data_IF_288576252835
#
_entry.id   IF_288576252835
#
_cell.length_a   1.000
_cell.length_b   1.000
_cell.length_c   1.000
_cell.angle_alpha   90.00
_cell.angle_beta   90.00
_cell.angle_gamma   90.00
#
_symmetry.space_group_name_H-M   'P 1'
#
loop_
_entity.id
_entity.type
_entity.pdbx_description
1 polymer ?
#
# COMPACT_ATOMS: atom_id res chain seq x y z
N UNK A 1 45.88 -27.19 -29.77
CA UNK A 1 45.10 -27.66 -28.55
C UNK A 1 44.08 -26.53 -27.95
N UNK A 2 44.23 -25.22 -28.57
CA UNK A 2 43.92 -23.85 -28.30
C UNK A 2 41.98 -23.76 -27.94
N UNK A 3 41.76 -24.33 -28.95
CA UNK A 3 39.76 -24.09 -29.53
C UNK A 3 39.09 -24.99 -28.65
N UNK A 4 39.59 -26.36 -27.92
CA UNK A 4 38.86 -26.70 -26.64
C UNK A 4 39.17 -25.80 -25.52
N UNK A 5 40.19 -25.14 -25.00
CA UNK A 5 39.61 -23.85 -23.80
C UNK A 5 38.63 -22.96 -24.24
N UNK A 6 38.33 -23.09 -25.23
CA UNK A 6 37.21 -21.92 -25.25
C UNK A 6 36.17 -22.04 -25.39
N UNK A 7 35.95 -23.15 -25.85
CA UNK A 7 34.41 -23.67 -25.46
C UNK A 7 33.88 -24.44 -24.22
N UNK A 8 34.70 -24.26 -23.65
CA UNK A 8 34.87 -24.43 -21.67
C UNK A 8 34.38 -23.90 -21.12
N UNK A 9 35.25 -22.27 -21.54
CA UNK A 9 34.82 -21.06 -21.06
C UNK A 9 33.32 -20.41 -21.26
N UNK A 10 32.90 -20.64 -22.45
CA UNK A 10 31.83 -20.17 -22.61
C UNK A 10 30.20 -21.01 -22.18
N UNK A 11 30.89 -22.44 -21.50
CA UNK A 11 29.53 -23.49 -21.08
C UNK A 11 29.70 -22.58 -19.50
N UNK A 12 30.76 -21.98 -19.18
CA UNK A 12 31.29 -22.07 -17.85
C UNK A 12 30.31 -20.41 -17.47
N UNK A 13 30.80 -19.97 -18.08
CA UNK A 13 29.93 -18.25 -18.80
C UNK A 13 28.26 -18.18 -18.22
N UNK A 14 27.97 -19.12 -19.65
CA UNK A 14 26.72 -19.83 -19.83
C UNK A 14 25.82 -20.25 -18.49
N UNK A 15 26.50 -21.10 -17.96
CA UNK A 15 26.22 -21.85 -16.47
C UNK A 15 25.92 -20.41 -15.36
N UNK A 16 26.88 -19.10 -15.30
CA UNK A 16 27.10 -18.06 -14.55
C UNK A 16 26.08 -17.57 -14.28
N UNK A 17 25.73 -17.38 -15.64
CA UNK A 17 24.29 -16.23 -16.48
C UNK A 17 22.76 -16.75 -15.82
N UNK A 18 23.15 -18.43 -16.34
CA UNK A 18 21.94 -18.68 -15.42
C UNK A 18 21.51 -18.91 -13.79
N UNK A 19 22.95 -19.31 -13.55
CA UNK A 19 22.59 -19.34 -11.83
C UNK A 19 22.56 -17.73 -11.30
N UNK A 20 23.30 -16.28 -12.21
CA UNK A 20 22.57 -15.14 -11.67
C UNK A 20 21.56 -14.77 -11.55
N UNK A 21 20.95 -15.40 -12.92
CA UNK A 21 19.37 -14.88 -12.95
C UNK A 21 18.57 -15.87 -11.93
N UNK A 22 18.75 -16.59 -11.61
CA UNK A 22 17.90 -17.28 -10.82
C UNK A 22 18.44 -17.09 -9.12
N UNK A 23 19.38 -16.68 -8.77
CA UNK A 23 20.03 -15.87 -7.63
C UNK A 23 18.84 -14.48 -7.62
N UNK A 24 18.78 -13.74 -8.89
CA UNK A 24 18.41 -13.00 -8.90
C UNK A 24 16.86 -12.57 -8.83
N UNK A 25 16.33 -13.91 -9.18
CA UNK A 25 14.69 -14.10 -9.29
C UNK A 25 14.32 -14.48 -7.85
N UNK A 26 14.75 -15.22 -7.23
CA UNK A 26 14.83 -16.37 -6.06
C UNK A 26 15.31 -15.70 -4.53
N UNK A 27 16.07 -15.02 -4.95
CA UNK A 27 16.72 -14.36 -3.32
C UNK A 27 16.76 -13.20 -3.66
N UNK A 28 16.58 -12.36 -4.69
CA UNK A 28 17.09 -10.93 -4.80
C UNK A 28 15.79 -9.63 -4.33
N UNK A 29 15.24 -10.70 -5.63
CA UNK A 29 13.37 -10.10 -6.18
C UNK A 29 12.68 -10.48 -4.33
N UNK A 30 12.57 -11.33 -4.06
CA UNK A 30 12.10 -11.55 -2.59
C UNK A 30 12.44 -10.34 -1.51
N UNK A 31 13.72 -9.75 -1.39
CA UNK A 31 14.35 -9.13 -0.35
C UNK A 31 13.82 -7.78 -1.11
N UNK A 32 14.26 -7.19 -2.39
CA UNK A 32 13.79 -6.23 -2.54
C UNK A 32 12.10 -5.74 -2.77
N UNK A 33 11.51 -6.61 -2.96
CA UNK A 33 9.55 -5.93 -2.75
C UNK A 33 9.70 -6.44 -1.00
N UNK A 34 9.95 -6.15 -0.31
CA UNK A 34 9.87 -5.82 1.28
C UNK A 34 10.03 -4.44 1.35
N UNK A 35 9.14 -3.93 2.42
CA UNK A 35 9.36 -2.53 2.96
C UNK A 35 10.96 -2.13 3.23
N UNK A 36 11.90 -1.20 2.53
CA UNK A 36 12.97 -0.79 2.76
C UNK A 36 13.13 0.02 4.18
N UNK A 37 14.10 -0.40 4.51
CA UNK A 37 14.76 0.01 6.58
C UNK A 37 15.18 1.61 6.50
N UNK A 38 14.48 2.03 5.43
CA UNK A 38 15.15 3.31 4.97
C UNK A 38 13.80 4.02 4.55
N UNK A 39 12.88 3.58 4.50
CA UNK A 39 11.49 4.18 3.91
C UNK A 39 11.36 5.44 4.63
N UNK A 40 11.01 6.66 4.09
CA UNK A 40 10.58 7.60 4.74
C UNK A 40 9.96 8.74 3.67
N UNK A 41 8.78 8.87 4.22
CA UNK A 41 7.76 9.38 3.13
C UNK A 41 6.88 10.68 3.92
N UNK A 42 6.86 11.49 3.13
CA UNK A 42 6.22 12.96 3.79
C UNK A 42 5.37 12.80 2.14
N UNK A 43 4.21 13.75 2.78
CA UNK A 43 2.92 13.45 1.77
C UNK A 43 2.27 14.84 2.34
N UNK A 44 1.24 15.91 1.96
CA UNK A 44 0.86 16.60 2.24
C UNK A 44 -0.27 17.02 1.97
N UNK A 45 -0.94 17.22 2.96
CA UNK A 45 -3.10 17.50 2.81
C UNK A 45 -3.10 18.97 2.95
N UNK A 46 -4.58 19.07 2.12
CA UNK A 46 -5.06 20.19 2.44
C UNK A 46 -6.82 20.34 2.43
N UNK A 47 -7.18 20.76 3.31
CA UNK A 47 -8.63 20.85 3.71
C UNK A 47 -9.41 21.61 4.40
N UNK A 48 -10.18 21.51 5.16
CA UNK A 48 -11.00 22.42 6.24
C UNK A 48 -10.76 21.40 7.32
N UNK A 49 -11.42 22.73 8.66
CA UNK A 49 -11.55 21.55 10.42
C UNK A 49 -12.63 22.58 10.75
N UNK A 50 -13.40 22.12 11.64
CA UNK A 50 -14.49 22.61 12.33
C UNK A 50 -13.99 22.09 13.90
N UNK A 51 -13.63 23.27 14.40
CA UNK A 51 -12.98 23.00 15.60
C UNK A 51 -13.65 23.96 17.07
N UNK A 52 -14.00 23.06 18.01
CA UNK A 52 -14.09 23.65 19.17
C UNK A 52 -13.16 24.86 19.68
N UNK A 53 -13.37 25.87 19.76
CA UNK A 53 -12.41 26.68 20.81
C UNK A 53 -12.67 26.74 22.43
N UNK A 54 -12.14 26.33 23.20
CA UNK A 54 -11.97 25.80 24.25
C UNK A 54 -11.87 27.40 25.18
N UNK A 55 -11.03 28.00 25.33
CA UNK A 55 -11.48 29.57 25.58
C UNK A 55 -12.23 30.11 24.83
N UNK A 56 -12.59 30.08 24.10
CA UNK A 56 -14.12 30.89 23.87
C UNK A 56 -15.47 30.14 24.97
N UNK A 57 -15.49 28.89 24.33
CA UNK A 57 -16.25 28.03 25.70
C UNK A 57 -15.90 28.31 27.27
N UNK A 58 -14.83 28.64 27.79
CA UNK A 58 -14.54 28.50 28.85
C UNK A 58 -14.69 30.36 29.54
N UNK A 59 -15.35 31.18 28.56
CA UNK A 59 -15.45 32.72 28.78
C UNK A 59 -17.21 32.93 28.37
N UNK A 60 -17.72 31.68 28.02
CA UNK A 60 -19.26 31.60 28.26
C UNK A 60 -19.78 32.31 26.85
N UNK A 61 -18.57 32.43 25.96
CA UNK A 61 -18.70 32.70 23.97
C UNK A 61 -19.38 31.16 23.56
N UNK A 62 -20.10 31.02 23.97
CA UNK A 62 -20.54 29.13 23.37
C UNK A 62 -21.11 29.73 21.71
N UNK A 63 -21.75 30.95 21.03
CA UNK A 63 -21.46 31.16 19.97
C UNK A 63 -20.79 31.40 18.78
N UNK A 64 -19.25 32.08 19.74
CA UNK A 64 -18.02 31.97 19.13
C UNK A 64 -17.22 30.28 19.08
N UNK A 65 -17.63 29.87 19.90
CA UNK A 65 -16.74 28.44 20.59
C UNK A 65 -16.71 27.79 19.22
N UNK A 66 -17.56 27.39 18.43
CA UNK A 66 -17.50 26.23 16.94
C UNK A 66 -16.90 27.15 16.00
N UNK A 67 -15.55 27.30 15.67
CA UNK A 67 -14.91 27.68 14.66
C UNK A 67 -15.18 26.97 13.20
N UNK A 68 -15.53 27.28 12.26
CA UNK A 68 -16.27 26.53 11.01
C UNK A 68 -15.12 26.56 9.95
N UNK A 69 -15.27 25.95 9.10
CA UNK A 69 -14.66 26.18 7.83
C UNK A 69 -13.48 26.74 7.81
N UNK A 70 -12.20 26.41 8.91
CA UNK A 70 -11.14 26.59 9.24
C UNK A 70 -10.50 26.14 7.80
N UNK A 71 -9.88 26.86 7.15
CA UNK A 71 -8.72 26.36 5.93
C UNK A 71 -7.69 25.64 7.18
N UNK A 72 -7.02 24.58 6.32
CA UNK A 72 -6.21 23.68 7.32
C UNK A 72 -4.76 22.81 6.47
N UNK A 73 -3.90 22.95 6.63
CA UNK A 73 -3.06 21.85 5.89
C UNK A 73 -2.64 21.04 6.92
N UNK A 74 -2.42 19.40 6.15
CA UNK A 74 -2.13 18.32 6.98
C UNK A 74 -0.26 17.88 6.61
N UNK A 75 0.97 17.65 7.44
CA UNK A 75 1.75 17.11 7.02
C UNK A 75 1.39 15.35 7.49
N UNK A 76 1.74 14.69 7.02
CA UNK A 76 1.93 13.45 7.30
C UNK A 76 3.28 12.18 6.78
N UNK A 77 3.62 12.12 7.96
CA UNK A 77 5.26 11.53 7.87
C UNK A 77 5.33 10.23 7.91
N UNK A 78 5.19 9.18 7.28
CA UNK A 78 5.65 7.65 7.41
C UNK A 78 6.92 6.89 7.59
N UNK A 79 7.27 6.91 8.49
CA UNK A 79 9.11 6.31 8.23
C UNK A 79 9.45 4.99 8.86
N UNK A 80 10.24 3.92 8.36
CA UNK A 80 10.72 3.30 8.91
C UNK A 80 11.50 3.42 9.90
N UNK A 81 11.46 3.21 11.49
CA UNK A 81 12.50 3.41 12.72
C UNK A 81 13.70 2.10 12.68
N UNK A 82 12.77 0.96 12.42
CA UNK A 82 14.12 -0.05 12.59
C UNK A 82 13.45 -1.47 11.66
N UNK A 83 14.56 -2.56 11.70
CA UNK A 83 14.07 -3.77 10.93
C UNK A 83 14.91 -4.75 11.68
N UNK A 84 13.60 -5.59 11.49
CA UNK A 84 14.48 -6.91 12.26
C UNK A 84 13.92 -8.31 11.49
N UNK A 85 14.70 -8.41 10.75
CA UNK A 85 14.18 -9.80 9.58
C UNK A 85 13.36 -9.06 8.60
N UNK A 86 11.95 -9.83 9.05
CA UNK A 86 10.61 -9.15 8.30
C UNK A 86 9.78 -8.51 8.87
N UNK A 87 10.05 -7.72 10.17
CA UNK A 87 9.17 -7.21 10.82
C UNK A 87 9.66 -5.77 10.70
N UNK A 88 9.40 -4.62 10.58
CA UNK A 88 9.52 -3.30 10.66
C UNK A 88 8.35 -2.71 11.56
N UNK A 89 9.26 -2.01 12.01
CA UNK A 89 8.85 -0.81 13.02
C UNK A 89 8.80 0.67 12.30
N UNK A 90 7.47 1.37 12.61
CA UNK A 90 6.83 2.10 11.54
C UNK A 90 6.43 3.51 12.46
N UNK A 91 7.05 4.69 12.48
CA UNK A 91 6.19 6.04 12.91
C UNK A 91 5.36 6.31 12.15
N UNK A 92 3.91 6.86 11.76
CA UNK A 92 2.92 7.56 11.77
C UNK A 92 3.02 8.79 12.00
N UNK A 93 3.51 9.92 11.18
CA UNK A 93 3.24 11.30 12.28
C UNK A 93 2.07 12.02 11.67
N UNK A 94 1.48 12.37 12.21
CA UNK A 94 0.65 13.74 10.91
C UNK A 94 0.24 15.03 11.82
N UNK A 95 0.84 16.57 11.70
CA UNK A 95 0.26 17.37 12.00
C UNK A 95 -0.33 18.24 11.22
N UNK A 96 -1.66 18.14 11.80
CA UNK A 96 -2.99 19.25 11.43
C UNK A 96 -2.69 20.86 11.88
N UNK A 97 -2.28 21.44 10.92
CA UNK A 97 -1.50 23.22 10.84
C UNK A 97 -3.59 23.68 10.99
N UNK A 98 -3.83 24.22 11.90
CA UNK A 98 -5.03 25.29 11.87
C UNK A 98 -4.60 26.46 12.05
N UNK A 99 -5.51 27.47 11.52
CA UNK A 99 -5.26 29.02 12.02
C UNK A 99 -5.09 28.90 13.87
N UNK A 100 -3.87 29.28 14.30
CA UNK A 100 -4.23 29.50 15.78
C UNK A 100 -3.33 28.47 16.51
N UNK A 101 -3.28 27.29 15.91
CA UNK A 101 -2.94 25.93 16.75
C UNK A 101 -2.37 24.97 16.16
N UNK A 102 -1.35 24.07 16.15
CA UNK A 102 -1.04 23.03 15.63
C UNK A 102 -1.65 21.55 16.45
N UNK A 103 -1.38 20.36 15.86
CA UNK A 103 -2.48 19.34 16.46
C UNK A 103 -1.78 18.14 16.28
N UNK A 104 -0.63 17.74 16.44
CA UNK A 104 0.02 16.68 16.16
C UNK A 104 -0.58 15.30 17.29
N UNK A 105 0.14 14.83 15.81
CA UNK A 105 -0.53 12.99 16.54
C UNK A 105 0.55 12.17 15.68
N UNK A 106 1.09 11.40 16.55
CA UNK A 106 2.00 10.28 16.51
C UNK A 106 1.84 8.86 16.58
N UNK A 107 1.55 7.72 15.67
CA UNK A 107 1.67 6.70 16.08
C UNK A 107 2.50 5.25 15.42
N UNK A 108 3.17 4.55 16.78
CA UNK A 108 4.24 3.21 16.11
C UNK A 108 3.76 2.20 15.95
N UNK A 109 3.71 1.55 14.93
CA UNK A 109 3.61 -0.12 14.23
C UNK A 109 4.76 -0.48 14.15
N UNK A 110 4.23 -1.65 14.17
CA UNK A 110 5.30 -3.06 13.87
C UNK A 110 4.07 -3.90 12.89
N UNK A 111 4.86 -4.09 11.70
CA UNK A 111 3.86 -4.40 10.23
C UNK A 111 5.50 -5.81 9.76
N UNK A 112 4.40 -6.72 9.31
CA UNK A 112 5.80 -7.72 8.07
C UNK A 112 5.82 -6.75 7.02
N UNK A 113 7.04 -6.51 6.50
CA UNK A 113 7.03 -6.33 5.69
C UNK A 113 7.22 -6.51 3.92
N UNK A 114 6.28 -7.48 3.86
CA UNK A 114 5.73 -7.66 2.62
C UNK A 114 4.53 -7.63 2.84
N UNK A 115 3.80 -8.11 3.29
CA UNK A 115 2.20 -7.77 3.30
C UNK A 115 2.12 -6.72 4.15
N UNK A 116 2.44 -5.71 5.25
CA UNK A 116 2.49 -4.77 5.60
C UNK A 116 1.26 -4.90 6.05
N UNK A 117 1.13 -6.07 6.84
CA UNK A 117 -0.08 -6.24 8.02
C UNK A 117 0.89 -5.62 9.22
N UNK A 118 -0.11 -5.50 10.22
CA UNK A 118 0.49 -5.42 12.03
C UNK A 118 1.15 -6.60 12.03
N UNK A 119 1.70 -6.78 12.89
CA UNK A 119 2.51 -8.50 13.46
C UNK A 119 3.04 -8.01 15.05
N UNK A 120 2.92 -8.81 15.97
CA UNK A 120 3.70 -8.77 17.16
C UNK A 120 5.54 -7.85 17.09
N UNK A 121 4.85 -7.00 17.83
CA UNK A 121 6.07 -5.61 17.98
C UNK A 121 7.75 -6.76 18.44
N UNK A 122 8.50 -6.32 17.71
CA UNK A 122 9.87 -7.02 18.50
C UNK A 122 10.02 -6.12 20.34
N UNK A 123 10.72 -7.46 20.84
CA UNK A 123 11.34 -7.21 22.54
C UNK A 123 11.25 -5.60 22.67
N UNK A 124 10.66 -5.52 23.86
CA UNK A 124 11.19 -4.22 24.68
C UNK A 124 10.53 -2.50 23.66
N UNK A 125 9.74 -2.84 22.80
CA UNK A 125 8.99 -1.93 21.57
C UNK A 125 7.32 -1.74 21.91
N UNK A 126 7.09 -0.72 22.52
CA UNK A 126 5.76 -0.18 22.59
C UNK A 126 4.92 0.32 21.36
N UNK A 127 3.58 -0.54 20.71
CA UNK A 127 3.42 0.24 19.33
C UNK A 127 2.00 0.01 19.61
N UNK A 128 0.74 0.30 18.78
CA UNK A 128 -0.76 0.05 18.29
C UNK A 128 -0.48 -1.46 18.22
N UNK A 129 -1.97 -1.89 18.66
CA UNK A 129 -2.07 -3.29 18.82
C UNK A 129 -2.53 -3.81 17.30
N UNK A 130 -2.32 -2.96 16.44
CA UNK A 130 -2.55 -3.49 14.56
C UNK A 130 -2.88 -4.64 14.14
N UNK A 131 -2.33 -5.68 14.97
CA UNK A 131 -2.26 -7.69 14.45
C UNK A 131 -2.94 -7.76 13.76
N UNK A 132 -2.67 -8.09 12.25
CA UNK A 132 -3.88 -8.78 11.31
C UNK A 132 -4.12 -7.68 10.34
N UNK A 133 -4.21 -6.33 10.30
CA UNK A 133 -5.01 -5.56 9.62
C UNK A 133 -3.72 -4.10 9.27
N UNK A 134 -4.10 -3.87 7.98
CA UNK A 134 -3.01 -2.61 8.37
C UNK A 134 -3.01 -1.62 8.89
N UNK A 135 -2.34 -0.43 8.65
CA UNK A 135 -2.14 1.03 9.16
C UNK A 135 -1.56 1.97 8.32
N UNK A 136 -0.84 1.91 7.33
CA UNK A 136 -1.11 3.06 6.61
C UNK A 136 -0.34 3.11 5.24
N UNK A 137 -0.18 1.58 4.76
CA UNK A 137 0.30 1.17 3.64
C UNK A 137 -0.40 -0.06 3.26
N UNK A 138 -0.41 -0.12 1.36
CA UNK A 138 -0.93 -1.28 1.23
C UNK A 138 0.47 -2.15 0.54
N UNK A 139 0.08 -3.75 0.56
CA UNK A 139 1.78 -4.31 0.18
C UNK A 139 1.33 -3.87 -1.74
N UNK A 140 2.90 -4.54 -2.20
CA UNK A 140 2.91 -4.75 -3.72
C UNK A 140 1.55 -5.04 -4.10
N UNK A 141 0.97 -5.08 -5.39
CA UNK A 141 -0.07 -6.19 -6.33
C UNK A 141 -1.20 -6.06 -4.91
N UNK A 142 -1.90 -4.76 -4.43
CA UNK A 142 -2.63 -5.01 -3.65
C UNK A 142 -3.44 -5.29 -4.07
N UNK A 143 -4.60 -6.55 -3.64
CA UNK A 143 -5.57 -7.62 -3.73
C UNK A 143 -7.06 -6.45 -4.29
N UNK A 144 -7.66 -6.68 -5.57
CA UNK A 144 -8.73 -6.31 -6.14
C UNK A 144 -10.15 -6.72 -5.27
N UNK A 145 -9.91 -7.17 -4.05
CA UNK A 145 -10.98 -7.61 -3.03
C UNK A 145 -11.50 -7.07 -1.83
N UNK A 146 -12.33 -7.33 -1.38
CA UNK A 146 -12.68 -7.08 0.29
C UNK A 146 -11.97 -7.35 1.14
N UNK A 147 -10.54 -7.93 1.06
CA UNK A 147 -9.96 -8.74 2.20
C UNK A 147 -8.96 -8.07 2.91
N UNK A 148 -9.04 -6.87 2.45
CA UNK A 148 -8.28 -6.18 3.55
C UNK A 148 -9.45 -5.64 4.85
N UNK A 149 -8.03 -5.74 6.29
CA UNK A 149 -8.87 -4.66 7.36
C UNK A 149 -7.70 -3.53 7.88
N UNK A 150 -8.42 -2.43 8.29
CA UNK A 150 -7.88 -1.33 8.92
C UNK A 150 -7.42 -1.39 9.83
N UNK A 151 -6.44 -1.09 10.54
CA UNK A 151 -6.53 -0.44 12.64
C UNK A 151 -6.94 0.81 12.17
N UNK A 152 -7.79 1.43 13.14
CA UNK A 152 -7.86 2.53 13.18
C UNK A 152 -7.67 3.23 14.70
N UNK A 153 -6.78 3.56 14.82
CA UNK A 153 -5.91 4.49 15.73
C UNK A 153 -6.78 5.32 16.86
N UNK A 154 -7.66 5.85 16.59
CA UNK A 154 -8.83 6.58 17.58
C UNK A 154 -9.76 5.78 18.53
N UNK A 155 -9.92 4.63 17.96
CA UNK A 155 -11.22 3.73 18.16
C UNK A 155 -10.16 2.68 19.07
N UNK A 156 -8.87 2.64 18.29
CA UNK A 156 -7.76 1.22 18.39
C UNK A 156 -8.99 -0.22 18.08
N UNK A 157 -9.75 -0.09 17.34
CA UNK A 157 -10.06 -1.14 16.89
C UNK A 157 -9.63 -1.84 15.24
N UNK A 158 -9.96 -2.91 14.55
CA UNK A 158 -9.83 -3.27 13.33
C UNK A 158 -11.11 -2.91 12.63
N UNK A 159 -11.16 -2.26 11.50
CA UNK A 159 -12.51 -2.36 10.60
C UNK A 159 -11.97 -2.92 9.13
N UNK A 160 -12.93 -3.42 8.49
CA UNK A 160 -13.17 -3.90 7.29
C UNK A 160 -13.07 -3.01 6.30
N UNK A 161 -12.28 -2.88 4.94
CA UNK A 161 -12.10 -2.52 3.97
C UNK A 161 -12.82 -3.13 3.14
N UNK A 162 -13.71 -2.01 2.26
CA UNK A 162 -14.33 -2.57 0.84
C UNK A 162 -13.42 -2.05 -0.47
N UNK A 163 -13.35 -3.11 -1.06
CA UNK A 163 -12.90 -2.73 -2.60
C UNK A 163 -14.14 -2.10 -3.25
N UNK A 164 -14.09 -0.82 -3.94
CA UNK A 164 -15.14 0.02 -4.70
C UNK A 164 -14.82 -0.05 -6.07
N UNK A 165 -13.77 -0.77 -6.72
CA UNK A 165 -13.63 -0.87 -8.34
C UNK A 165 -12.30 -0.33 -8.37
N UNK A 166 -11.76 0.37 -9.83
CA UNK A 166 -10.36 0.52 -10.10
C UNK A 166 -10.76 2.70 -10.70
N UNK A 167 -9.71 3.02 -10.58
CA UNK A 167 -9.67 4.35 -11.40
C UNK A 167 -8.25 4.76 -11.79
N UNK A 168 -7.97 5.52 -12.50
CA UNK A 168 -6.40 6.26 -12.99
C UNK A 168 -6.51 7.58 -11.95
N UNK A 169 -5.24 8.01 -11.25
CA UNK A 169 -4.44 8.80 -10.53
C UNK A 169 -3.39 9.16 -11.32
N UNK A 170 -3.64 10.52 -11.20
CA UNK A 170 -1.23 10.84 -11.60
C UNK A 170 -0.96 9.85 -12.66
N UNK A 171 -1.65 10.01 -13.98
CA UNK A 171 -1.81 8.89 -14.73
C UNK A 171 -0.71 7.56 -14.05
N UNK A 172 -1.78 6.94 -13.01
CA UNK A 172 -1.67 5.54 -12.56
C UNK A 172 -2.82 4.58 -12.46
N UNK A 173 -3.03 3.89 -12.91
CA UNK A 173 -3.95 2.68 -12.57
C UNK A 173 -3.99 2.34 -11.03
N UNK A 174 -4.97 2.51 -10.47
CA UNK A 174 -5.52 2.23 -9.02
C UNK A 174 -6.75 1.42 -8.51
N UNK A 175 -6.41 0.70 -7.68
CA UNK A 175 -7.86 0.38 -6.62
C UNK A 175 -8.45 1.18 -6.03
N UNK A 176 -9.29 0.97 -5.66
CA UNK A 176 -10.27 2.14 -4.33
C UNK A 176 -10.81 1.28 -3.51
N UNK A 177 -10.38 1.52 -2.47
CA UNK A 177 -11.00 1.54 -1.08
C UNK A 177 -11.64 1.91 -0.75
N UNK A 178 -12.85 1.95 0.37
CA UNK A 178 -13.40 2.99 1.04
C UNK A 178 -13.56 1.87 3.02
N UNK A 179 -13.25 2.79 3.66
CA UNK A 179 -13.71 2.10 4.98
C UNK A 179 -14.16 3.26 6.34
N UNK A 180 -15.11 3.18 6.87
CA UNK A 180 -15.24 4.21 7.88
C UNK A 180 -15.68 3.69 9.31
N UNK A 181 -14.19 3.98 9.85
CA UNK A 181 -14.58 3.47 11.52
C UNK A 181 -15.29 4.15 12.41
N UNK A 182 -15.79 3.80 13.15
CA UNK A 182 -16.93 4.07 14.21
C UNK A 182 -16.95 3.86 15.30
N UNK A 183 -16.63 4.40 16.72
CA UNK A 183 -16.84 4.20 18.14
C UNK A 183 -16.58 4.60 18.71
N UNK A 184 -16.20 4.36 20.27
CA UNK A 184 -15.79 4.70 21.45
C UNK A 184 -14.17 5.03 21.04
N UNK A 185 -13.90 6.02 21.57
CA UNK A 185 -12.72 6.90 21.20
C UNK A 185 -11.78 6.12 22.69
N UNK A 186 -10.65 5.60 21.98
CA UNK A 186 -9.49 4.65 23.24
C UNK A 186 -8.37 5.01 23.55
N UNK A 187 -7.83 6.06 22.13
CA UNK A 187 -6.54 6.57 22.28
C UNK A 187 -6.32 7.42 23.15
N UNK A 188 -5.31 6.96 24.26
CA UNK A 188 -4.78 7.38 25.15
C UNK A 188 -4.75 9.07 25.24
N UNK A 189 -3.65 9.26 23.97
CA UNK A 189 -3.08 10.66 23.41
C UNK A 189 -4.43 11.68 23.46
N UNK A 190 -5.42 10.96 22.63
CA UNK A 190 -6.51 11.79 22.26
C UNK A 190 -7.36 11.90 23.25
N UNK A 191 -7.83 10.87 23.90
CA UNK A 191 -8.27 11.06 25.39
C UNK A 191 -7.58 11.81 26.25
N UNK A 192 -6.54 11.93 26.38
CA UNK A 192 -5.47 13.12 27.20
C UNK A 192 -5.79 14.66 26.82
N UNK A 193 -5.90 14.69 25.66
CA UNK A 193 -5.90 16.30 24.68
C UNK A 193 -7.62 16.82 25.01
N UNK A 194 -8.62 15.80 24.99
CA UNK A 194 -9.97 16.28 25.87
C UNK A 194 -10.54 16.19 26.79
N UNK A 195 -11.25 17.03 27.36
CA UNK A 195 -11.94 17.44 28.29
C UNK A 195 -12.68 16.55 29.00
N UNK A 196 -12.25 15.23 30.12
CA UNK A 196 -12.79 14.61 30.75
C UNK A 196 -14.20 14.97 31.28
N UNK A 197 -14.74 16.06 31.47
CA UNK A 197 -16.19 16.69 31.79
C UNK A 197 -16.24 17.82 31.58
N UNK A 198 -17.25 18.24 31.69
CA UNK A 198 -18.43 19.74 31.40
C UNK A 198 -18.71 20.09 32.44
N UNK A 199 -18.77 21.47 33.05
CA UNK A 199 -19.22 22.55 34.17
C UNK A 199 -20.70 21.93 33.37
N UNK A 200 -21.98 22.27 34.25
CA UNK A 200 -23.56 22.33 33.76
C UNK A 200 -24.06 23.12 32.89
N UNK A 201 -22.92 24.69 33.64
CA UNK A 201 -23.56 25.86 33.12
C UNK A 201 -23.05 25.85 31.44
N UNK A 202 -21.92 25.18 31.21
CA UNK A 202 -21.47 25.25 29.55
C UNK A 202 -22.35 24.31 28.70
N UNK A 203 -23.07 23.39 29.43
CA UNK A 203 -23.80 22.10 28.54
C UNK A 203 -25.01 23.03 28.42
N UNK A 204 -25.58 24.26 29.27
CA UNK A 204 -26.70 24.76 29.20
C UNK A 204 -26.15 25.95 27.92
N UNK A 205 -25.27 26.83 28.15
CA UNK A 205 -24.24 27.50 26.96
C UNK A 205 -24.69 26.97 25.31
N UNK A 206 -24.32 25.41 25.59
CA UNK A 206 -23.98 24.76 24.47
C UNK A 206 -25.43 24.74 23.61
N UNK A 207 -26.60 24.51 24.50
CA UNK A 207 -28.02 23.87 24.03
C UNK A 207 -28.44 24.57 22.95
N UNK A 208 -28.54 26.22 22.49
CA UNK A 208 -29.05 26.31 21.28
C UNK A 208 -27.92 26.45 20.14
N UNK A 209 -26.59 25.69 19.86
CA UNK A 209 -26.18 24.97 19.28
C UNK A 209 -26.49 23.58 18.62
N UNK A 210 -27.29 23.07 19.07
CA UNK A 210 -27.48 21.52 19.49
C UNK A 210 -28.85 21.14 18.19
N UNK A 211 -28.63 20.25 18.13
CA UNK A 211 -29.88 19.70 17.08
C UNK A 211 -31.08 19.37 17.87
N UNK A 212 -32.56 19.81 17.37
CA UNK A 212 -33.64 20.24 18.31
C UNK A 212 -33.89 18.45 18.90
N UNK A 213 -33.79 17.54 18.51
CA UNK A 213 -33.56 16.18 19.37
C UNK A 213 -32.78 16.03 20.53
N UNK A 214 -31.66 16.65 20.24
CA UNK A 214 -30.38 16.57 21.55
C UNK A 214 -31.07 17.81 22.25
N UNK A 215 -31.72 18.75 22.30
CA UNK A 215 -31.80 19.52 22.84
C UNK A 215 -32.77 19.46 23.86
N UNK A 216 -33.87 18.60 22.75
CA UNK A 216 -35.13 18.12 23.64
C UNK A 216 -34.29 16.79 24.93
N UNK A 217 -33.32 16.11 24.19
CA UNK A 217 -32.80 15.24 25.15
C UNK A 217 -32.08 15.97 27.14
N UNK A 218 -31.95 17.26 26.68
CA UNK A 218 -31.18 18.05 27.35
C UNK A 218 -32.40 19.32 28.27
N UNK A 219 -33.39 19.16 28.37
CA UNK A 219 -34.41 19.52 29.16
C UNK A 219 -33.47 20.12 30.11
N UNK A 220 -34.09 21.02 31.01
CA UNK A 220 -33.64 21.66 32.18
C UNK A 220 -33.39 20.97 33.11
N UNK A 221 -34.68 20.27 33.69
CA UNK A 221 -35.12 19.44 34.54
C UNK A 221 -34.03 18.16 34.15
N UNK A 222 -33.94 17.71 33.32
CA UNK A 222 -32.80 16.47 32.95
C UNK A 222 -31.47 17.24 33.15
N UNK A 223 -30.96 18.48 32.67
CA UNK A 223 -29.63 18.95 33.10
C UNK A 223 -29.54 19.01 34.86
N UNK A 224 -30.75 19.47 35.37
CA UNK A 224 -30.16 19.84 36.53
C UNK A 224 -29.97 18.35 37.44
N UNK A 225 -30.62 17.36 36.96
CA UNK A 225 -30.61 15.68 37.40
C UNK A 225 -28.67 15.28 37.28
N UNK A 226 -28.05 15.33 36.25
CA UNK A 226 -27.07 15.18 36.33
C UNK A 226 -25.56 16.12 37.14
N UNK A 227 -24.81 14.67 37.27
CA UNK A 227 -23.76 15.44 38.03
C UNK A 227 -23.09 16.48 37.58
N UNK A 228 -21.94 17.44 38.63
CA UNK A 228 -21.57 18.46 38.21
C UNK A 228 -20.07 18.62 38.60
N UNK A 229 -19.43 18.74 38.00
CA UNK A 229 -19.23 18.73 36.31
C UNK A 229 -19.65 17.36 36.05
N UNK A 230 -20.24 17.10 34.93
CA UNK A 230 -20.88 16.45 33.52
C UNK A 230 -19.58 15.24 33.18
N UNK A 231 -19.62 14.26 33.37
CA UNK A 231 -18.49 13.49 33.09
C UNK A 231 -18.87 13.30 31.33
N UNK A 232 -17.98 13.15 30.42
CA UNK A 232 -17.96 13.00 29.07
C UNK A 232 -17.46 11.72 28.29
N UNK A 233 -17.66 11.55 27.38
CA UNK A 233 -17.54 10.47 26.24
C UNK A 233 -17.14 11.03 24.89
N UNK A 234 -16.36 9.79 24.17
CA UNK A 234 -16.06 10.50 22.48
C UNK A 234 -16.30 9.05 22.25
N UNK A 235 -16.71 9.77 20.49
CA UNK A 235 -16.96 8.77 19.57
C UNK A 235 -15.96 9.58 18.66
N UNK A 236 -15.26 8.20 18.03
CA UNK A 236 -15.00 8.63 16.92
C UNK A 236 -15.17 8.32 15.82
N UNK A 237 -15.47 8.96 14.90
CA UNK A 237 -15.85 8.40 13.40
C UNK A 237 -15.15 8.93 12.13
N UNK A 238 -15.33 8.23 11.53
CA UNK A 238 -13.80 8.71 10.05
C UNK A 238 -14.73 8.03 8.55
N UNK A 239 -14.32 8.35 7.62
CA UNK A 239 -14.48 7.65 6.25
C UNK A 239 -13.45 8.35 5.63
N UNK A 240 -12.81 7.40 4.84
CA UNK A 240 -11.79 7.30 4.37
C UNK A 240 -11.52 6.66 2.82
N UNK A 241 -11.20 7.51 2.04
CA UNK A 241 -11.05 6.44 0.37
C UNK A 241 -9.90 6.64 -0.20
N UNK A 242 -9.22 5.32 -0.30
CA UNK A 242 -7.86 5.43 -0.88
C UNK A 242 -7.72 5.13 -2.21
N UNK A 243 -6.80 5.51 -2.66
CA UNK A 243 -6.83 4.88 -4.24
C UNK A 243 -5.12 4.48 -4.12
N UNK A 244 -5.16 3.25 -4.19
CA UNK A 244 -3.41 2.19 -4.24
C UNK A 244 -3.43 2.04 -5.62
N UNK A 245 -2.16 2.50 -5.74
CA UNK A 245 -1.48 2.11 -7.17
C UNK A 245 -1.65 0.58 -7.45
N UNK A 246 -1.79 0.04 -8.61
CA UNK A 246 -2.35 -1.49 -8.61
C UNK A 246 -0.68 -2.24 -8.68
N UNK A 247 0.05 -1.47 -8.84
CA UNK A 247 1.70 -2.70 -8.71
C UNK A 247 2.33 -2.42 -7.55
N UNK A 248 2.29 -0.88 -6.93
CA UNK A 248 3.16 -0.41 -5.61
C UNK A 248 2.65 -0.69 -4.71
N UNK A 249 1.19 -0.84 -4.60
CA UNK A 249 0.83 -0.41 -2.98
C UNK A 249 0.77 1.02 -2.65
N UNK A 250 1.07 2.03 -3.14
CA UNK A 250 1.20 3.24 -2.99
C UNK A 250 -0.18 4.35 -3.01
N UNK A 251 -0.65 4.88 -2.19
CA UNK A 251 -1.66 5.42 -2.05
C UNK A 251 -1.41 6.66 -2.59
N UNK A 252 -2.01 7.05 -4.00
CA UNK A 252 -1.45 7.95 -4.78
C UNK A 252 -2.48 9.50 -4.53
N UNK A 253 -3.90 8.83 -3.66
CA UNK A 253 -5.00 9.73 -3.68
C UNK A 253 -5.59 9.51 -2.33
N UNK A 254 -5.63 10.03 -1.65
CA UNK A 254 -6.91 10.01 -0.61
C UNK A 254 -7.83 10.82 -0.08
N UNK A 255 -8.70 10.19 0.57
CA UNK A 255 -9.43 11.10 1.10
C UNK A 255 -10.25 10.95 2.78
N UNK A 256 -9.89 11.72 3.57
CA UNK A 256 -10.27 11.37 4.69
C UNK A 256 -11.36 12.68 5.67
N UNK A 257 -12.40 11.81 5.94
CA UNK A 257 -13.06 12.74 6.75
C UNK A 257 -13.35 12.20 8.25
N UNK A 258 -13.14 13.08 9.24
CA UNK A 258 -13.03 12.80 10.60
C UNK A 258 -13.39 13.13 11.20
N UNK A 259 -14.17 12.62 12.35
CA UNK A 259 -15.18 13.27 13.74
C UNK A 259 -14.89 12.86 14.89
N UNK A 260 -14.71 13.58 15.92
CA UNK A 260 -14.60 13.47 16.87
C UNK A 260 -15.97 13.97 18.17
N UNK A 261 -16.97 13.45 18.18
CA UNK A 261 -17.72 13.64 19.37
C UNK A 261 -18.20 13.49 20.03
N UNK A 262 -18.30 14.58 21.09
CA UNK A 262 -18.53 14.52 22.55
C UNK A 262 -20.21 14.04 22.91
N UNK A 263 -20.33 13.06 23.66
CA UNK A 263 -21.36 12.66 24.30
C UNK A 263 -21.19 12.66 26.06
N UNK A 264 -22.41 12.69 26.19
CA UNK A 264 -22.95 12.49 27.39
C UNK A 264 -23.91 11.68 27.73
N UNK A 265 -23.86 11.02 29.09
CA UNK A 265 -24.84 9.98 29.44
C UNK A 265 -26.11 10.34 30.20
N UNK A 266 -27.61 10.13 29.69
CA UNK A 266 -28.54 11.01 30.35
C UNK A 266 -29.45 9.60 30.88
N UNK A 267 -29.80 9.27 32.24
CA UNK A 267 -31.00 8.29 32.36
C UNK A 267 -30.49 6.75 31.39
N UNK A 268 -29.00 6.63 31.55
CA UNK A 268 -28.52 5.69 30.94
C UNK A 268 -28.59 6.05 29.37
N UNK A 269 -28.50 6.45 29.17
CA UNK A 269 -28.55 6.43 27.35
C UNK A 269 -27.55 7.59 26.94
N UNK A 270 -27.03 7.41 26.08
CA UNK A 270 -25.47 8.33 25.39
C UNK A 270 -26.34 9.10 24.38
N UNK A 271 -26.04 10.45 24.65
CA UNK A 271 -26.41 11.77 23.84
C UNK A 271 -25.38 12.19 23.20
N UNK A 272 -25.20 12.35 22.19
CA UNK A 272 -24.21 12.74 21.04
C UNK A 272 -24.43 14.47 20.93
N UNK A 273 -23.38 15.17 21.81
CA UNK A 273 -24.26 16.33 21.54
C UNK A 273 -23.04 17.91 20.00
N UNK A 274 -21.89 17.39 20.15
CA UNK A 274 -21.44 18.03 18.67
C UNK A 274 -19.83 17.71 18.52
N UNK A 275 -19.59 17.82 17.21
CA UNK A 275 -18.12 17.08 17.01
C UNK A 275 -17.65 18.75 17.45
N UNK A 276 -16.47 18.25 18.65
CA UNK A 276 -15.43 18.83 19.02
C UNK A 276 -13.88 19.07 18.02
N UNK A 277 -14.04 18.09 17.04
CA UNK A 277 -13.06 18.59 15.97
C UNK A 277 -13.88 17.66 15.13
N UNK A 278 -13.92 18.07 13.88
CA UNK A 278 -14.46 17.59 12.54
C UNK A 278 -13.17 18.21 11.28
N UNK A 279 -12.79 16.92 10.63
CA UNK A 279 -11.55 17.22 9.75
C UNK A 279 -12.17 16.94 8.60
N UNK A 280 -12.06 17.82 7.41
CA UNK A 280 -12.01 16.45 5.83
C UNK A 280 -11.01 17.61 4.78
N UNK A 281 -10.17 16.20 4.74
CA UNK A 281 -8.95 16.75 4.08
C UNK A 281 -8.71 16.10 2.83
N UNK A 282 -7.73 16.17 2.11
CA UNK A 282 -7.36 15.37 0.88
C UNK A 282 -6.08 15.60 0.56
N UNK A 283 -5.08 14.65 -0.49
CA UNK A 283 -3.87 15.04 -0.61
C UNK A 283 -3.97 15.85 -1.36
N UNK A 284 -2.77 16.86 -1.51
CA UNK A 284 -2.34 17.98 -2.51
C UNK A 284 -2.15 17.91 -3.92
N UNK A 285 -2.49 18.09 -4.59
CA UNK A 285 -2.06 18.14 -6.10
C UNK A 285 -0.57 17.57 -6.39
N UNK A 286 0.25 18.28 -5.72
CA UNK A 286 1.59 18.43 -5.60
C UNK A 286 2.36 16.90 -5.34
N UNK A 287 1.19 16.56 -4.03
CA UNK A 287 1.97 15.38 -3.68
C UNK A 287 1.48 14.15 -4.25
N UNK A 288 0.26 14.15 -4.94
CA UNK A 288 -1.06 13.61 -6.05
C UNK A 288 0.83 12.89 -7.18
N UNK A 289 1.33 14.32 -7.47
CA UNK A 289 2.20 13.97 -8.59
C UNK A 289 3.58 13.46 -8.48
N UNK A 290 4.12 13.62 -7.36
CA UNK A 290 5.30 12.85 -6.58
C UNK A 290 4.98 11.59 -6.36
N UNK A 291 3.66 11.21 -5.27
CA UNK A 291 3.52 10.10 -5.44
C UNK A 291 3.06 9.10 -6.57
N UNK A 292 2.64 9.75 -7.78
CA UNK A 292 2.41 8.97 -8.67
C UNK A 292 4.19 8.81 -9.48
N UNK A 293 4.83 10.06 -9.44
CA UNK A 293 6.15 9.83 -10.04
C UNK A 293 7.00 8.55 -9.22
N UNK A 294 7.05 8.40 -7.67
CA UNK A 294 7.63 7.36 -7.57
C UNK A 294 6.96 5.92 -7.42
N UNK A 295 5.86 6.07 -7.45
CA UNK A 295 5.11 4.94 -7.61
C UNK A 295 5.60 4.14 -9.17
N UNK A 296 5.59 5.20 -10.38
CA UNK A 296 6.25 4.98 -11.83
C UNK A 296 7.58 4.52 -11.52
N UNK A 297 8.59 5.18 -10.78
CA UNK A 297 10.17 4.83 -10.96
C UNK A 297 10.11 3.66 -10.08
N UNK A 298 9.12 3.28 -8.85
CA UNK A 298 9.43 1.75 -8.47
C UNK A 298 8.78 0.73 -9.46
N UNK A 299 7.90 0.83 -9.74
CA UNK A 299 7.15 -0.08 -10.97
C UNK A 299 8.11 -0.35 -11.68
N UNK A 300 9.08 0.72 -12.83
CA UNK A 300 9.94 0.60 -13.78
C UNK A 300 11.07 -0.51 -12.87
N UNK A 301 11.20 0.33 -11.68
CA UNK A 301 12.43 -0.98 -10.90
C UNK A 301 12.01 -2.28 -11.05
N UNK A 302 10.99 -2.59 -10.44
CA UNK A 302 10.05 -4.05 -9.99
C UNK A 302 10.19 -5.38 -11.71
N UNK A 303 9.74 -4.34 -12.35
CA UNK A 303 9.89 -4.92 -13.80
C UNK A 303 10.79 -5.13 -13.73
N UNK A 304 12.12 -4.40 -14.27
CA UNK A 304 13.30 -4.63 -14.41
C UNK A 304 14.06 -5.52 -13.33
N UNK A 305 13.98 -5.37 -12.34
CA UNK A 305 14.76 -6.61 -11.21
C UNK A 305 13.82 -7.96 -11.36
N UNK A 306 12.43 -7.71 -11.30
CA UNK A 306 11.72 -8.85 -11.08
C UNK A 306 11.60 -10.05 -12.12
N UNK A 307 11.39 -8.97 -13.42
CA UNK A 307 11.37 -9.57 -14.55
C UNK A 307 12.18 -9.85 -16.11
N UNK A 308 12.98 -8.57 -16.38
CA UNK A 308 13.69 -8.68 -17.42
C UNK A 308 15.03 -8.66 -16.79
N UNK A 309 15.55 -8.27 -16.02
CA UNK A 309 16.64 -8.69 -15.99
C UNK A 309 16.86 -10.71 -15.63
N UNK A 310 16.60 -10.92 -14.33
CA UNK A 310 16.26 -12.93 -14.61
C UNK A 310 16.17 -13.65 -16.08
N UNK A 311 15.29 -12.83 -17.12
CA UNK A 311 14.97 -12.85 -18.12
C UNK A 311 16.17 -12.96 -19.02
N UNK A 312 16.36 -11.78 -19.17
CA UNK A 312 17.90 -11.70 -20.08
C UNK A 312 19.17 -12.18 -19.60
N UNK A 313 19.26 -12.59 -18.37
CA UNK A 313 20.45 -13.33 -17.59
C UNK A 313 20.17 -15.04 -18.16
N UNK A 314 18.95 -15.00 -17.85
CA UNK A 314 18.56 -16.63 -18.48
C UNK A 314 19.19 -17.23 -19.78
N UNK A 315 18.20 -16.24 -20.72
CA UNK A 315 18.94 -15.82 -22.47
C UNK A 315 19.89 -15.84 -23.02
N UNK A 316 21.13 -14.90 -22.28
CA UNK A 316 22.30 -15.21 -22.29
C UNK A 316 23.20 -15.89 -21.97
N UNK A 317 22.58 -16.90 -20.79
CA UNK A 317 23.48 -18.26 -20.16
C UNK A 317 23.13 -19.28 -21.39
N UNK A 318 22.22 -19.23 -21.49
CA UNK A 318 21.20 -20.25 -22.49
C UNK A 318 21.91 -20.51 -23.94
N UNK A 319 22.41 -19.01 -24.78
CA UNK A 319 22.53 -18.99 -25.81
C UNK A 319 24.32 -19.14 -25.16
N UNK A 320 24.86 -18.76 -24.59
CA UNK A 320 26.84 -18.73 -24.61
C UNK A 320 26.78 -20.59 -24.13
N UNK A 321 26.32 -21.48 -23.75
CA UNK A 321 25.62 -22.78 -23.43
C UNK A 321 25.59 -23.54 -24.88
N UNK A 322 24.09 -22.82 -25.98
CA UNK A 322 24.19 -23.66 -26.75
C UNK A 322 25.83 -22.89 -28.09
N UNK A 323 25.88 -22.12 -27.67
CA UNK A 323 27.16 -21.87 -28.47
C UNK A 323 28.47 -23.07 -28.10
N UNK A 324 28.63 -23.21 -27.21
CA UNK A 324 30.12 -24.04 -27.03
C UNK A 324 29.63 -25.15 -27.25
N UNK A 325 28.09 -25.73 -27.31
CA UNK A 325 27.58 -27.06 -27.87
C UNK A 325 27.97 -27.23 -29.69
N UNK A 326 27.78 -25.75 -29.63
CA UNK A 326 27.52 -26.29 -31.27
C UNK A 326 28.72 -26.12 -32.21
N UNK A 327 29.86 -25.08 -31.28
CA UNK A 327 31.35 -25.49 -31.08
C UNK A 327 31.92 -26.77 -31.65
N UNK A 328 31.83 -27.25 -30.52
CA UNK A 328 32.41 -28.45 -30.46
C UNK A 328 31.87 -29.58 -31.30
N UNK A 329 30.51 -29.40 -31.56
CA UNK A 329 30.26 -30.33 -33.32
C UNK A 329 30.50 -30.16 -34.47
N UNK A 330 31.10 -28.92 -34.57
CA UNK A 330 32.06 -28.52 -35.73
C UNK A 330 33.00 -29.02 -35.76
N UNK A 331 33.95 -29.00 -34.66
CA UNK A 331 35.30 -29.85 -34.91
C UNK A 331 34.99 -31.39 -34.58
N UNK A 332 34.51 -31.96 -34.64
CA UNK A 332 33.86 -33.11 -34.79
C UNK A 332 33.52 -34.06 -35.82
N UNK A 333 33.29 -32.52 -37.05
CA UNK A 333 32.62 -32.94 -38.47
C UNK A 333 34.30 -33.00 -39.68
N UNK A 334 35.05 -32.63 -38.98
CA UNK A 334 36.42 -31.63 -39.75
C UNK A 334 37.06 -32.79 -39.76
N UNK A 335 37.53 -34.11 -39.37
CA UNK A 335 38.05 -35.28 -39.38
C UNK A 335 37.49 -36.51 -39.98
N UNK A 336 37.38 -35.52 -41.20
CA UNK A 336 37.24 -37.29 -42.49
C UNK A 336 38.84 -37.59 -42.78
N UNK A 337 39.16 -39.24 -42.51
CA UNK A 337 39.84 -40.50 -42.75
C UNK A 337 40.61 -40.54 -41.81
N UNK A 338 39.83 -41.47 -40.86
CA UNK A 338 40.57 -42.41 -40.57
C UNK A 338 40.09 -43.75 -40.61
N UNK A 339 40.60 -44.31 -41.64
CA UNK A 339 39.58 -45.74 -42.00
C UNK A 339 40.26 -46.92 -41.42
N UNK A 340 39.69 -47.22 -40.23
CA UNK A 340 39.97 -48.51 -39.99
C UNK A 340 39.89 -49.66 -41.26
N UNK A 341 40.72 -50.53 -41.24
CA UNK A 341 40.60 -50.93 -42.29
C UNK A 341 41.30 -52.96 -41.57
N UNK A 342 40.20 -53.67 -41.55
CA UNK A 342 40.43 -55.05 -41.51
C UNK A 342 39.65 -55.45 -40.46
N UNK A 343 39.44 -56.56 -40.43
CA UNK A 343 39.00 -57.63 -40.83
C UNK A 343 38.29 -59.13 -39.49
N UNK A 344 37.20 -59.69 -40.46
CA UNK A 344 36.66 -60.46 -41.54
C UNK A 344 35.40 -61.07 -41.11
N UNK A 345 35.16 -61.93 -42.17
CA UNK A 345 33.82 -62.26 -42.27
C UNK A 345 33.48 -63.67 -41.55
N UNK A 346 32.61 -64.16 -41.15
CA UNK A 346 31.73 -64.82 -40.48
C UNK A 346 30.07 -65.60 -40.86
N UNK A 347 29.18 -66.06 -41.46
CA UNK A 347 28.22 -67.00 -41.26
C UNK A 347 26.92 -66.36 -40.76
N UNK A 348 25.52 -66.89 -41.06
CA UNK A 348 24.49 -67.27 -41.37
C UNK A 348 23.14 -67.36 -40.94
N UNK A 349 22.36 -66.92 -40.94
CA UNK A 349 21.14 -67.42 -40.72
C UNK A 349 19.89 -67.49 -39.53
N UNK A 350 18.80 -67.38 -39.74
CA UNK A 350 17.72 -67.34 -38.64
C UNK A 350 17.09 -66.34 -38.70
N UNK A 351 15.30 -66.00 -38.86
CA UNK A 351 15.06 -67.02 -39.32
C UNK A 351 13.73 -66.50 -38.11
N UNK A 352 13.04 -65.36 -38.46
CA UNK A 352 12.04 -66.11 -37.30
C UNK A 352 10.78 -64.96 -37.51
N UNK A 353 9.47 -64.95 -37.89
CA UNK A 353 8.32 -64.60 -38.36
C UNK A 353 7.15 -64.04 -37.33
N UNK A 354 6.46 -63.25 -37.34
CA UNK A 354 5.71 -62.97 -36.01
C UNK A 354 4.63 -61.58 -35.99
N UNK A 355 3.60 -61.50 -36.62
CA UNK A 355 2.86 -60.79 -36.88
C UNK A 355 1.61 -60.82 -35.63
N UNK A 356 1.46 -59.56 -35.68
CA UNK A 356 -0.06 -59.20 -35.10
C UNK A 356 -0.09 -57.72 -34.09
N UNK A 357 -1.05 -56.90 -34.67
CA UNK A 357 -2.11 -56.54 -34.41
C UNK A 357 -2.25 -55.64 -32.80
N UNK A 358 -3.10 -54.48 -33.07
CA UNK A 358 -3.95 -53.45 -32.30
C UNK A 358 -3.41 -52.29 -32.32
N UNK A 359 -4.29 -51.40 -32.92
CA UNK A 359 -5.75 -50.58 -32.85
C UNK A 359 -6.20 -50.71 -31.27
N UNK A 360 -6.20 -48.93 -31.23
CA UNK A 360 -7.66 -48.30 -31.43
C UNK A 360 -7.20 -46.67 -31.28
N UNK A 361 -8.11 -45.85 -31.27
CA UNK A 361 -8.06 -43.83 -31.12
C UNK A 361 -8.57 -43.82 -30.00
N UNK A 362 -8.43 -41.96 -29.65
CA UNK A 362 -9.13 -41.28 -29.16
C UNK A 362 -9.26 -39.93 -29.59
N UNK A 363 -10.45 -39.06 -29.97
CA UNK A 363 -10.51 -38.06 -30.70
C UNK A 363 -10.19 -37.04 -29.28
N UNK A 364 -9.90 -35.76 -29.75
CA UNK A 364 -10.00 -34.49 -29.20
C UNK A 364 -9.84 -33.07 -29.85
N UNK A 365 -10.88 -32.80 -30.28
CA UNK A 365 -11.70 -31.89 -30.84
C UNK A 365 -12.12 -30.83 -29.76
N UNK A 366 -11.56 -29.50 -29.90
CA UNK A 366 -11.79 -28.44 -29.12
C UNK A 366 -11.59 -27.10 -30.18
N UNK A 367 -12.86 -26.00 -29.77
CA UNK A 367 -13.10 -25.16 -30.76
C UNK A 367 -12.60 -23.94 -30.78
N UNK A 368 -11.72 -23.30 -32.35
CA UNK A 368 -11.37 -22.19 -32.22
C UNK A 368 -11.98 -21.48 -32.49
N UNK A 369 -12.66 -20.37 -31.18
CA UNK A 369 -13.12 -19.28 -31.39
C UNK A 369 -12.82 -18.00 -31.27
N UNK A 370 -12.86 -17.27 -32.19
CA UNK A 370 -12.01 -15.91 -32.29
C UNK A 370 -11.82 -15.01 -33.75
N UNK A 371 -13.09 -14.59 -33.78
CA UNK A 371 -13.00 -13.16 -34.67
C UNK A 371 -12.85 -12.02 -34.18
N UNK A 372 -11.79 -11.53 -35.10
CA UNK A 372 -12.12 -9.98 -35.43
C UNK A 372 -11.20 -9.78 -36.58
N UNK A 373 -12.04 -8.64 -37.04
CA UNK A 373 -11.07 -7.46 -37.28
C UNK A 373 -12.04 -5.86 -37.03
N UNK A 374 -11.27 -4.75 -36.55
CA UNK A 374 -10.64 -3.88 -37.07
C UNK A 374 -12.38 -2.42 -36.98
N UNK A 375 -11.67 -1.62 -36.21
CA UNK A 375 -12.31 -0.86 -35.95
C UNK A 375 -11.98 0.44 -34.70
N UNK A 376 -11.29 0.87 -34.95
CA UNK A 376 -10.81 2.02 -34.23
C UNK A 376 -9.91 2.85 -34.71
N UNK A 377 -10.58 4.31 -35.09
CA UNK A 377 -10.31 5.54 -35.94
C UNK A 377 -10.12 6.27 -35.13
N UNK A 378 -8.97 7.39 -35.11
CA UNK A 378 -8.93 8.60 -34.34
C UNK A 378 -9.02 9.39 -32.94
N UNK A 379 -7.59 10.20 -33.34
CA UNK A 379 -7.63 11.72 -33.13
C UNK A 379 -6.91 11.97 -32.01
N UNK A 380 -5.55 12.42 -32.13
CA UNK A 380 -4.70 13.90 -31.72
C UNK A 380 -5.49 14.63 -31.06
N UNK A 381 -4.39 14.80 -30.01
CA UNK A 381 -4.36 15.93 -29.00
C UNK A 381 -2.87 16.08 -28.61
N UNK A 382 -2.77 16.61 -29.48
CA UNK A 382 -1.19 17.67 -28.94
C UNK A 382 -1.78 18.28 -27.53
N UNK A 383 -0.45 18.00 -26.66
CA UNK A 383 -0.74 19.49 -25.60
C UNK A 383 0.34 19.43 -25.12
N UNK A 384 1.38 20.59 -25.87
CA UNK A 384 2.31 21.00 -25.40
C UNK A 384 2.40 22.02 -24.23
N UNK A 385 2.87 21.83 -23.13
CA UNK A 385 3.52 23.09 -21.64
C UNK A 385 4.55 22.28 -21.13
N UNK A 386 5.45 23.08 -21.06
CA UNK A 386 6.04 23.87 -19.96
C UNK A 386 7.01 23.22 -19.17
N UNK A 387 8.40 22.23 -19.09
CA UNK A 387 9.32 21.89 -18.39
C UNK A 387 9.25 23.65 -17.55
N UNK A 388 8.93 23.58 -15.88
CA UNK A 388 10.06 24.50 -15.33
C UNK A 388 10.29 23.67 -14.27
N UNK A 389 11.40 23.95 -13.99
CA UNK A 389 12.55 22.87 -12.90
C UNK A 389 12.40 23.89 -11.82
N UNK A 390 11.99 23.40 -10.55
CA UNK A 390 12.81 24.59 -8.95
C UNK A 390 13.80 22.97 -8.76
N UNK A 391 15.18 24.37 -8.79
CA UNK A 391 16.67 24.20 -8.21
C UNK A 391 15.91 23.40 -6.66
N UNK A 392 16.80 22.60 -6.28
CA UNK A 392 17.20 22.16 -5.08
C UNK A 392 17.62 23.34 -4.24
N UNK A 393 17.21 23.70 -2.89
CA UNK A 393 18.03 24.35 -2.27
C UNK A 393 18.65 23.52 -1.02
N UNK A 394 19.49 22.73 -0.71
CA UNK A 394 20.27 22.37 0.26
C UNK A 394 20.44 23.94 1.30
N UNK A 395 20.31 24.11 2.66
CA UNK A 395 21.39 24.47 3.65
C UNK A 395 20.33 23.51 4.90
N UNK A 396 20.99 22.93 5.47
CA UNK A 396 21.80 23.05 6.68
C UNK A 396 21.06 24.07 7.83
N UNK A 397 20.16 23.08 8.70
CA UNK A 397 20.98 23.25 10.35
C UNK A 397 20.26 22.25 11.02
#
# INVERSE_FOLDING_TARGET
MSFRRWSIAWAVVGILLVAAGLILRFVLVPIATRLPGDTDLTVHYQGTANLLDSRALQAGKASSALRSHLPITVDRRVQVLSTAGDTAVLSDALTVHAPGQDLPSSYLYAVDRSTLKGVKPPAGRKVEPATGALTSAFPLHPKNDSSYTYYDPATRTVVPMTYAGHDTRGGRSVNVYRFSPSGPVRSPDLLASLPPALPKSLVVGLAPLLPADVRAALAPATVAALPDPIPLTYTGKSAIVAHVDRQTGVAIDETISQQVIVNVTVGGRTVSLLPVVALDFRITPASIADLADKAKSAGILLILVGLVAPLVLLALGVASIMLAVLRERRVLRVLPGVRLRGRGPGGPAGGGVGSADGVKPVNGTGPAGGGEPVGNTGDDGSGDAGHTTPQSARSLD
#
